data_IF_760021048744
#
_entry.id   IF_760021048744
#
_cell.length_a   1.000
_cell.length_b   1.000
_cell.length_c   1.000
_cell.angle_alpha   90.00
_cell.angle_beta   90.00
_cell.angle_gamma   90.00
#
_symmetry.space_group_name_H-M   'P 1'
#
loop_
_entity.id
_entity.type
_entity.pdbx_description
1 polymer ?
#
# COMPACT_ATOMS: atom_id res chain seq x y z
N UNK A 1 -23.74 37.15 -4.33
CA UNK A 1 -23.14 36.84 -3.28
C UNK A 1 -23.70 35.23 -2.79
N UNK A 2 -22.72 34.34 -3.77
CA UNK A 2 -22.89 32.67 -3.07
C UNK A 2 -22.67 32.09 -1.58
N UNK A 3 -23.59 31.92 -0.94
CA UNK A 3 -23.86 32.01 0.16
C UNK A 3 -23.10 30.16 0.52
N UNK A 4 -21.71 30.43 0.79
CA UNK A 4 -20.98 29.14 0.81
C UNK A 4 -21.67 28.95 2.52
N UNK A 5 -22.76 27.96 2.31
CA UNK A 5 -23.20 27.70 3.99
C UNK A 5 -22.11 26.72 4.31
N UNK A 6 -21.40 26.57 4.85
CA UNK A 6 -20.52 25.86 5.90
C UNK A 6 -21.05 24.93 6.24
N UNK A 7 -21.86 23.89 5.18
CA UNK A 7 -22.21 22.79 5.60
C UNK A 7 -21.07 21.71 6.24
N UNK A 8 -21.36 21.26 7.73
CA UNK A 8 -20.41 20.57 8.11
C UNK A 8 -19.59 19.68 7.39
N UNK A 9 -18.31 19.48 7.01
CA UNK A 9 -17.89 18.94 5.64
C UNK A 9 -18.22 17.14 5.81
N UNK A 10 -18.81 16.35 7.33
CA UNK A 10 -19.16 15.20 7.76
C UNK A 10 -20.44 15.51 7.69
N UNK A 11 -21.16 16.59 7.54
CA UNK A 11 -22.52 16.12 7.36
C UNK A 11 -22.96 15.99 5.41
N UNK A 12 -21.87 16.28 4.97
CA UNK A 12 -21.83 16.45 3.39
C UNK A 12 -21.42 14.58 2.92
N UNK A 13 -20.20 14.02 4.06
CA UNK A 13 -19.61 12.68 3.69
C UNK A 13 -20.68 11.98 4.11
N UNK A 14 -21.48 12.24 5.15
CA UNK A 14 -22.18 11.44 6.05
C UNK A 14 -23.62 10.63 4.69
N UNK A 15 -24.05 12.03 4.10
CA UNK A 15 -24.78 11.80 3.23
C UNK A 15 -24.09 11.15 1.42
N UNK A 16 -22.93 11.32 1.51
CA UNK A 16 -22.30 10.63 0.11
C UNK A 16 -21.98 8.91 0.96
N UNK A 17 -21.78 8.82 1.96
CA UNK A 17 -21.21 7.30 2.48
C UNK A 17 -22.28 6.31 2.18
N UNK A 18 -23.50 6.66 1.78
CA UNK A 18 -24.91 5.51 1.36
C UNK A 18 -24.53 5.17 -0.18
N UNK A 19 -23.57 5.64 -1.01
CA UNK A 19 -23.34 5.69 -2.36
C UNK A 19 -21.85 4.81 -2.14
N UNK A 20 -21.51 4.89 -1.50
CA UNK A 20 -19.93 4.59 -1.45
C UNK A 20 -20.11 2.63 -0.89
N UNK A 21 -21.45 2.83 0.36
CA UNK A 21 -21.28 1.82 1.41
C UNK A 21 -21.20 -0.01 0.11
N UNK A 22 -21.98 0.36 -1.03
CA UNK A 22 -21.81 -0.83 -1.66
C UNK A 22 -20.38 -1.08 -2.24
N UNK A 23 -19.22 -0.07 -2.00
CA UNK A 23 -17.87 -0.64 -2.39
C UNK A 23 -16.72 -0.75 -1.02
N UNK A 24 -17.22 -0.81 0.36
CA UNK A 24 -16.72 -1.25 1.55
C UNK A 24 -15.63 -2.27 1.16
N UNK A 25 -16.05 -3.30 0.37
CA UNK A 25 -15.29 -3.77 0.37
C UNK A 25 -13.67 -4.35 -0.74
N UNK A 26 -14.28 -3.00 -1.36
CA UNK A 26 -12.67 -2.59 -2.02
C UNK A 26 -11.89 -1.99 -1.04
N UNK A 27 -12.53 -0.98 -0.52
CA UNK A 27 -11.60 0.16 0.53
C UNK A 27 -11.07 -0.92 1.55
N UNK A 28 -12.17 -1.97 2.17
CA UNK A 28 -10.67 -2.56 2.76
C UNK A 28 -9.62 -3.94 2.34
N UNK A 29 -9.73 -3.82 1.15
CA UNK A 29 -8.91 -4.70 0.46
C UNK A 29 -8.09 -3.63 0.14
N UNK A 30 -8.12 -2.16 -0.27
CA UNK A 30 -7.09 -1.24 -0.49
C UNK A 30 -6.41 -0.83 0.66
N UNK A 31 -7.03 -1.14 2.01
CA UNK A 31 -6.48 -0.39 2.93
C UNK A 31 -5.44 -2.21 3.63
N UNK A 32 -6.06 -2.75 3.15
CA UNK A 32 -4.89 -4.35 3.30
C UNK A 32 -3.78 -3.87 2.13
N UNK A 33 -4.18 -3.58 0.95
CA UNK A 33 -3.03 -3.35 0.21
C UNK A 33 -1.90 -2.52 0.51
N UNK A 34 -2.15 -1.57 1.17
CA UNK A 34 -1.20 -0.10 1.36
C UNK A 34 -0.56 -0.96 3.04
N UNK A 35 -1.10 -1.53 3.54
CA UNK A 35 -0.65 -2.29 4.78
C UNK A 35 0.28 -2.96 4.23
N UNK A 36 0.16 -3.86 3.40
CA UNK A 36 1.10 -4.61 2.73
C UNK A 36 2.77 -4.02 1.96
N UNK A 37 1.96 -3.03 1.41
CA UNK A 37 2.57 -1.88 0.52
C UNK A 37 4.05 -1.15 1.49
N UNK A 38 3.36 -0.65 2.68
CA UNK A 38 4.24 0.05 3.59
C UNK A 38 4.94 -1.03 4.45
N UNK A 39 4.64 -2.07 4.91
CA UNK A 39 5.77 -3.50 5.40
C UNK A 39 6.53 -3.62 3.95
N UNK A 40 6.03 -3.96 2.85
CA UNK A 40 7.42 -3.91 1.81
C UNK A 40 8.66 -2.94 1.72
N UNK A 41 8.02 -2.19 1.89
CA UNK A 41 9.02 -0.44 2.23
C UNK A 41 9.64 -0.48 3.60
N UNK A 42 9.26 -0.66 4.59
CA UNK A 42 9.57 -1.14 5.81
C UNK A 42 10.65 -1.99 5.68
N UNK A 43 10.74 -3.59 5.41
CA UNK A 43 11.39 -4.51 5.21
C UNK A 43 12.82 -4.41 4.11
N UNK A 44 12.69 -3.48 2.93
CA UNK A 44 13.55 -3.32 2.18
C UNK A 44 14.51 -2.27 2.55
N UNK A 45 13.92 -1.52 3.42
CA UNK A 45 14.85 -0.36 4.45
C UNK A 45 15.45 -1.16 5.54
N UNK A 46 14.90 -2.42 6.41
CA UNK A 46 15.64 -3.00 7.21
C UNK A 46 16.64 -3.88 6.36
N UNK A 47 16.88 -4.52 5.37
CA UNK A 47 17.31 -5.54 4.38
C UNK A 47 19.20 -4.26 4.51
N UNK A 48 18.80 -3.32 4.49
CA UNK A 48 20.23 -2.61 4.36
C UNK A 48 20.93 -2.61 5.85
N UNK A 49 21.04 -2.85 6.52
CA UNK A 49 21.36 -3.13 8.08
C UNK A 49 22.08 -4.60 7.92
N UNK A 50 21.73 -6.06 7.71
CA UNK A 50 22.14 -7.10 7.41
C UNK A 50 22.86 -7.36 6.13
N UNK A 51 22.50 -6.44 5.05
CA UNK A 51 24.09 -6.25 3.98
C UNK A 51 24.88 -5.17 4.34
N UNK A 52 24.76 -4.51 5.27
CA UNK A 52 26.50 -3.62 5.89
C UNK A 52 27.01 -4.43 7.01
N UNK A 53 25.90 -5.06 8.07
CA UNK A 53 26.32 -5.53 8.94
C UNK A 53 27.03 -7.00 8.49
N UNK A 54 26.23 -8.19 8.15
CA UNK A 54 26.57 -9.46 7.66
C UNK A 54 27.38 -9.56 6.11
N UNK A 55 27.10 -8.76 5.09
CA UNK A 55 27.46 -9.07 3.95
C UNK A 55 28.64 -8.39 3.62
N UNK A 56 28.96 -7.01 4.14
CA UNK A 56 30.45 -6.53 4.44
C UNK A 56 30.88 -6.80 5.63
N UNK A 57 30.42 -7.04 6.77
CA UNK A 57 31.25 -6.97 7.66
C UNK A 57 31.72 -8.20 8.26
N UNK A 58 31.35 -9.48 7.59
CA UNK A 58 31.56 -10.76 8.15
C UNK A 58 31.99 -11.76 7.24
N UNK A 59 31.43 -11.05 5.81
CA UNK A 59 32.02 -12.07 4.81
C UNK A 59 31.06 -13.39 4.32
N UNK A 60 29.62 -13.32 5.14
CA UNK A 60 29.01 -14.63 4.72
C UNK A 60 28.70 -14.54 3.09
N UNK A 61 29.04 -15.32 2.34
CA UNK A 61 28.70 -15.17 1.22
C UNK A 61 27.74 -15.93 0.99
N UNK A 62 26.91 -16.52 1.81
CA UNK A 62 25.23 -16.92 2.01
C UNK A 62 24.27 -15.67 2.00
N UNK A 63 24.66 -14.71 2.46
CA UNK A 63 23.80 -13.15 2.41
C UNK A 63 23.64 -12.66 1.45
N UNK A 64 24.56 -12.58 0.69
CA UNK A 64 24.56 -12.45 -0.68
C UNK A 64 23.79 -12.82 -1.51
N UNK A 65 23.93 -14.25 -1.46
CA UNK A 65 23.07 -14.90 -2.21
C UNK A 65 21.44 -15.38 -2.24
N UNK A 66 21.38 -14.72 -0.76
CA UNK A 66 19.63 -14.90 -0.54
C UNK A 66 19.23 -13.97 -0.35
N UNK A 67 20.25 -12.54 -0.40
CA UNK A 67 19.34 -11.18 -0.48
C UNK A 67 18.80 -10.57 -1.73
N UNK A 68 19.38 -10.64 -2.72
CA UNK A 68 18.66 -10.20 -4.04
C UNK A 68 17.71 -11.14 -4.70
N UNK A 69 17.28 -12.75 -3.87
CA UNK A 69 16.19 -13.01 -4.68
C UNK A 69 14.74 -12.48 -3.12
N UNK A 70 15.48 -12.06 -1.99
CA UNK A 70 14.21 -11.78 -1.16
C UNK A 70 13.79 -9.73 -1.76
N UNK A 71 14.48 -9.43 -2.07
CA UNK A 71 14.16 -8.13 -2.85
C UNK A 71 13.24 -8.31 -4.15
N UNK A 72 13.70 -9.72 -4.95
CA UNK A 72 12.69 -9.69 -6.13
C UNK A 72 11.39 -10.09 -5.40
N UNK A 73 11.26 -10.83 -4.73
CA UNK A 73 10.07 -11.70 -3.71
C UNK A 73 9.57 -10.06 -3.59
N UNK A 74 9.68 -9.15 -2.65
CA UNK A 74 9.43 -7.96 -2.14
C UNK A 74 8.87 -7.18 -3.36
N UNK A 75 9.76 -7.21 -4.68
CA UNK A 75 9.30 -6.29 -5.30
C UNK A 75 7.91 -6.82 -6.19
N UNK A 76 7.99 -8.24 -6.44
CA UNK A 76 6.80 -8.71 -7.07
C UNK A 76 5.74 -8.68 -6.14
N UNK A 77 5.73 -8.98 -5.22
CA UNK A 77 4.45 -8.39 -4.32
C UNK A 77 3.84 -6.94 -3.75
N UNK A 78 5.13 -5.94 -3.98
CA UNK A 78 4.30 -4.72 -4.29
C UNK A 78 3.88 -4.34 -5.38
N UNK A 79 4.65 -4.97 -6.34
CA UNK A 79 3.81 -5.21 -7.72
C UNK A 79 2.34 -5.56 -7.69
N UNK A 80 1.94 -6.14 -7.51
CA UNK A 80 0.71 -7.27 -7.09
C UNK A 80 -0.24 -6.03 -6.02
N UNK A 81 0.60 -6.05 -5.50
CA UNK A 81 -0.32 -4.88 -3.98
C UNK A 81 -0.56 -3.76 -5.12
N UNK A 82 0.33 -3.18 -5.71
CA UNK A 82 -0.23 -1.64 -6.50
C UNK A 82 -0.59 -1.98 -7.39
N UNK A 83 -1.05 -3.11 -7.91
CA UNK A 83 -1.94 -3.21 -8.93
C UNK A 83 -3.23 -3.78 -9.00
N UNK A 84 -3.48 -4.26 -7.33
CA UNK A 84 -4.84 -4.19 -6.77
C UNK A 84 -5.04 -3.09 -6.57
N UNK A 85 -4.64 -2.39 -6.01
CA UNK A 85 -4.80 -1.07 -5.53
C UNK A 85 -5.79 -0.12 -6.40
N UNK A 86 -4.38 -0.13 -7.31
CA UNK A 86 -5.25 0.79 -8.89
C UNK A 86 -6.50 0.11 -9.49
N UNK A 87 -6.73 -0.84 -9.59
CA UNK A 87 -7.76 -1.77 -9.87
C UNK A 87 -8.93 -1.25 -9.52
N UNK A 88 -8.63 -1.52 -7.83
CA UNK A 88 -9.85 -1.28 -6.66
C UNK A 88 -10.29 0.45 -6.99
N UNK A 89 -9.20 1.02 -7.04
CA UNK A 89 -9.79 2.23 -7.30
C UNK A 89 -10.41 2.47 -8.50
N UNK A 90 -9.84 2.22 -9.47
CA UNK A 90 -10.32 2.27 -11.16
C UNK A 90 -12.14 1.53 -11.11
N UNK A 91 -12.31 0.44 -10.34
CA UNK A 91 -14.03 -0.30 -10.50
C UNK A 91 -14.79 0.38 -9.75
N UNK A 92 -13.65 1.17 -8.68
CA UNK A 92 -15.17 1.62 -7.76
C UNK A 92 -15.52 3.48 -8.69
N UNK A 93 -14.22 3.95 -9.27
CA UNK A 93 -14.69 4.75 -9.81
C UNK A 93 -15.35 4.84 -11.20
N UNK A 94 -15.34 3.99 -11.72
CA UNK A 94 -16.41 3.06 -13.08
C UNK A 94 -17.35 3.07 -12.60
N UNK A 95 -17.77 2.75 -11.34
CA UNK A 95 -19.30 2.24 -11.03
C UNK A 95 -19.82 3.18 -10.10
N UNK A 96 -19.60 4.28 -9.95
CA UNK A 96 -20.08 5.34 -8.86
C UNK A 96 -19.76 6.71 -10.16
#
# INVERSE_FOLDING_TARGET
MHNDKDLSTWQTFRRLWPTIAPFKAGLIVAGIALILNAASDTFMLSLLKPLLDDGFGKTDRSVLLWMPLVVIGLMILRGITSYISSYCISWVSGKV
#
